data_IF_663640009379
#
_entry.id   IF_663640009379
#
_cell.length_a   1.000
_cell.length_b   1.000
_cell.length_c   1.000
_cell.angle_alpha   90.00
_cell.angle_beta   90.00
_cell.angle_gamma   90.00
#
_symmetry.space_group_name_H-M   'P 1'
#
loop_
_entity.id
_entity.type
_entity.pdbx_description
1 polymer ?
#
# COMPACT_ATOMS: atom_id res chain seq x y z
N UNK A 1 1.99 -2.73 3.18
CA UNK A 1 2.13 -2.24 2.06
C UNK A 1 2.05 -3.71 1.67
N UNK A 2 1.00 -4.66 1.95
CA UNK A 2 1.51 -6.09 1.63
C UNK A 2 2.12 -6.80 2.27
N UNK A 3 2.27 -8.47 2.25
CA UNK A 3 3.23 -9.39 3.01
C UNK A 3 2.84 -9.21 4.33
N UNK A 4 1.33 -9.30 4.87
CA UNK A 4 1.13 -9.50 5.84
C UNK A 4 1.37 -10.94 6.76
N UNK A 5 1.49 -11.38 5.99
CA UNK A 5 1.39 -13.44 6.01
C UNK A 5 3.05 -13.85 5.38
N UNK A 6 3.25 -14.94 5.84
CA UNK A 6 4.48 -16.00 5.34
C UNK A 6 3.81 -16.63 4.40
N UNK A 7 2.64 -17.46 4.25
CA UNK A 7 2.36 -18.97 3.87
C UNK A 7 1.18 -18.21 3.33
N UNK A 8 0.52 -17.40 3.81
CA UNK A 8 -0.57 -16.80 3.12
C UNK A 8 -1.69 -17.58 3.71
N UNK A 9 -1.94 -17.76 5.05
CA UNK A 9 -3.03 -18.79 5.97
C UNK A 9 -3.59 -17.98 6.60
N UNK A 10 -5.36 -18.41 6.99
CA UNK A 10 -6.30 -17.83 7.38
C UNK A 10 -5.74 -17.02 9.01
N UNK A 11 -4.89 -18.28 9.60
CA UNK A 11 -4.44 -18.13 10.77
C UNK A 11 -3.35 -17.00 10.70
N UNK A 12 -2.75 -17.04 10.08
CA UNK A 12 -1.72 -15.31 9.99
C UNK A 12 -2.33 -14.05 10.04
N UNK A 13 -3.59 -13.93 8.79
CA UNK A 13 -4.09 -12.86 8.83
C UNK A 13 -4.84 -12.64 10.02
N UNK A 14 -5.37 -13.53 10.64
CA UNK A 14 -6.16 -13.26 12.16
C UNK A 14 -4.92 -13.11 13.07
N UNK A 15 -4.04 -13.58 13.23
CA UNK A 15 -2.68 -13.00 13.70
C UNK A 15 -2.68 -11.45 13.82
N UNK A 16 -1.93 -11.11 12.49
CA UNK A 16 -1.65 -9.98 11.77
C UNK A 16 -3.13 -8.60 12.15
N UNK A 17 -4.35 -9.02 12.07
CA UNK A 17 -5.26 -8.39 12.05
C UNK A 17 -5.56 -8.06 13.52
N UNK A 18 -5.40 -9.18 14.62
CA UNK A 18 -5.70 -8.73 15.93
C UNK A 18 -3.87 -7.82 16.64
N UNK A 19 -3.00 -7.90 16.21
CA UNK A 19 -2.08 -7.01 16.27
C UNK A 19 -2.14 -5.55 15.49
N UNK A 20 -2.33 -5.19 14.31
CA UNK A 20 -2.89 -4.82 13.53
C UNK A 20 -4.06 -3.72 14.50
N UNK A 21 -4.91 -4.42 15.32
CA UNK A 21 -6.40 -3.23 15.79
C UNK A 21 -5.62 -2.69 16.65
N UNK A 22 -5.16 -3.91 17.99
CA UNK A 22 -4.15 -3.44 19.18
C UNK A 22 -3.60 -2.39 18.77
N UNK A 23 -3.10 -1.77 17.75
CA UNK A 23 -1.98 -0.81 17.55
C UNK A 23 -2.27 0.89 17.61
N UNK A 24 -1.54 1.50 18.31
CA UNK A 24 -2.25 2.51 19.10
C UNK A 24 -2.31 4.06 17.57
N UNK A 25 -2.74 3.58 16.45
CA UNK A 25 -2.87 4.32 15.66
C UNK A 25 -4.45 4.68 14.90
N UNK A 26 -4.99 5.71 15.00
CA UNK A 26 -6.06 5.97 14.70
C UNK A 26 -6.97 5.49 13.53
N UNK A 27 -6.06 5.29 12.22
CA UNK A 27 -6.41 5.15 11.14
C UNK A 27 -5.50 4.38 10.67
N UNK A 28 -5.81 2.91 10.09
CA UNK A 28 -5.14 1.76 9.15
C UNK A 28 -5.24 1.40 8.37
N UNK A 29 -4.28 1.48 7.53
CA UNK A 29 -4.63 0.73 5.97
C UNK A 29 -3.83 -0.27 5.73
N UNK A 30 -4.35 -1.30 5.01
CA UNK A 30 -3.39 -2.20 4.38
C UNK A 30 -3.91 -2.76 3.10
N UNK A 31 -2.53 -3.14 1.85
CA UNK A 31 -3.35 -4.06 0.74
C UNK A 31 -2.90 -5.18 0.82
N UNK A 32 -3.17 -5.99 0.16
CA UNK A 32 -2.30 -7.80 -0.02
C UNK A 32 -1.02 -7.19 -0.94
N UNK A 33 -0.03 -8.10 -0.44
CA UNK A 33 0.75 -9.06 -1.20
C UNK A 33 1.27 -9.86 -1.69
N UNK A 34 2.01 -10.40 -2.17
CA UNK A 34 2.07 -11.81 -2.80
C UNK A 34 2.35 -13.03 -2.02
N UNK A 35 2.46 -13.02 -0.54
CA UNK A 35 2.61 -13.84 0.38
C UNK A 35 0.84 -14.46 0.86
N UNK A 36 -0.12 -12.87 0.59
CA UNK A 36 -1.61 -13.10 1.28
C UNK A 36 -2.72 -13.88 0.38
N UNK A 37 -1.61 -14.76 0.20
CA UNK A 37 -2.75 -15.97 -0.82
C UNK A 37 -4.35 -16.61 -0.69
N UNK A 38 -4.23 -16.20 0.58
CA UNK A 38 -5.88 -16.19 1.16
C UNK A 38 -6.55 -14.81 0.87
N UNK A 39 -6.14 -13.83 0.76
CA UNK A 39 -6.98 -12.36 0.47
C UNK A 39 -6.81 -12.05 -0.81
N UNK A 40 -6.17 -12.67 -2.02
CA UNK A 40 -6.12 -12.43 -3.11
C UNK A 40 -7.31 -12.01 -3.69
N UNK A 41 -8.49 -12.87 -3.84
CA UNK A 41 -9.50 -12.60 -4.45
C UNK A 41 -10.69 -12.43 -2.89
N UNK A 42 -10.37 -11.17 -2.57
CA UNK A 42 -11.23 -10.80 -1.20
C UNK A 42 -11.58 -9.77 -1.26
N UNK A 43 -12.60 -9.63 -1.97
CA UNK A 43 -13.42 -8.39 -2.08
C UNK A 43 -13.59 -7.42 -0.46
N UNK A 44 -13.67 -7.97 0.74
CA UNK A 44 -13.88 -7.44 1.86
C UNK A 44 -13.23 -8.37 3.16
N UNK A 45 -13.31 -7.67 3.99
CA UNK A 45 -12.90 -8.75 5.57
C UNK A 45 -14.03 -7.97 6.27
N UNK A 46 -14.90 -9.27 6.92
CA UNK A 46 -16.14 -8.76 7.68
C UNK A 46 -15.51 -8.09 9.12
N UNK A 47 -16.60 -7.46 9.91
CA UNK A 47 -16.41 -7.28 10.86
C UNK A 47 -14.88 -6.43 11.29
N UNK A 48 -14.65 -5.94 10.42
CA UNK A 48 -13.20 -4.89 10.72
C UNK A 48 -13.38 -4.13 11.45
N UNK A 49 -12.92 -3.56 12.60
CA UNK A 49 -13.05 -2.27 13.47
C UNK A 49 -13.45 -1.21 12.04
N UNK A 50 -13.91 0.35 12.20
CA UNK A 50 -14.33 1.50 11.01
C UNK A 50 -13.03 2.12 10.85
N UNK A 51 -12.07 1.97 11.76
CA UNK A 51 -10.51 2.89 11.79
C UNK A 51 -9.59 2.17 10.77
N UNK A 52 -9.75 0.71 10.90
CA UNK A 52 -9.16 0.08 9.67
C UNK A 52 -9.95 -0.46 8.44
N UNK A 53 -8.55 -0.02 7.52
CA UNK A 53 -9.45 0.05 5.73
C UNK A 53 -8.64 -1.08 5.23
N UNK A 54 -9.26 -2.21 4.91
CA UNK A 54 -8.57 -3.08 3.89
C UNK A 54 -9.16 -2.58 2.33
N UNK A 55 -7.89 -2.26 1.83
CA UNK A 55 -7.92 -1.09 0.08
C UNK A 55 -7.69 -2.60 -0.98
N UNK A 56 -8.42 -3.41 -1.07
CA UNK A 56 -7.86 -4.08 -2.20
C UNK A 56 -9.17 -3.59 -3.30
N UNK A 57 -8.37 -2.94 -4.64
CA UNK A 57 -8.79 -1.88 -5.42
C UNK A 57 -9.95 -0.75 -5.00
N UNK A 58 -9.59 -0.71 -4.29
CA UNK A 58 -11.10 0.69 -3.46
C UNK A 58 -9.99 1.82 -2.82
N UNK A 59 -10.78 2.73 -2.56
CA UNK A 59 -10.24 4.23 -2.32
C UNK A 59 -10.98 4.11 -0.95
N UNK A 60 -10.18 5.13 -0.38
CA UNK A 60 -10.93 5.70 1.27
C UNK A 60 -10.79 6.92 1.37
N UNK A 61 -11.46 8.10 1.87
CA UNK A 61 -11.35 9.50 2.34
C UNK A 61 -10.84 9.46 3.31
N UNK A 62 -10.02 10.35 4.52
CA UNK A 62 -10.18 10.34 5.83
C UNK A 62 -9.25 11.79 5.32
N UNK A 63 -10.40 12.96 6.40
CA UNK A 63 -10.22 14.12 6.75
C UNK A 63 -10.34 14.62 5.03
N UNK A 64 -9.99 14.95 4.52
CA UNK A 64 -9.82 15.65 3.14
C UNK A 64 -8.58 15.18 2.04
N UNK A 65 -8.05 14.13 2.70
CA UNK A 65 -7.08 12.89 1.88
C UNK A 65 -7.38 11.94 1.44
N UNK A 66 -7.14 11.68 0.25
CA UNK A 66 -7.25 10.37 -0.95
C UNK A 66 -6.84 9.31 -0.97
N UNK A 67 -6.90 8.41 -0.41
CA UNK A 67 -6.19 7.04 -0.44
C UNK A 67 -6.83 5.94 -1.33
N UNK A 68 -5.93 5.45 -2.44
CA UNK A 68 -6.29 4.24 -2.98
C UNK A 68 -5.13 3.43 -2.54
N UNK A 69 -5.94 1.88 -2.22
CA UNK A 69 -5.48 0.67 -2.38
C UNK A 69 -5.21 -0.44 -3.40
N UNK A 70 -4.24 -0.94 -4.38
CA UNK A 70 -3.95 -1.39 -5.34
C UNK A 70 -3.77 -3.02 -4.38
N UNK A 71 -4.69 -4.10 -5.20
CA UNK A 71 -4.23 -5.36 -4.53
C UNK A 71 -3.19 -5.40 -4.84
N UNK A 72 -2.42 -7.09 -5.12
CA UNK A 72 -1.18 -8.05 -5.58
C UNK A 72 -1.82 -8.02 -6.69
N UNK A 73 -1.21 -7.68 -7.66
CA UNK A 73 -1.39 -8.71 -9.67
C UNK A 73 -2.89 -8.29 -10.06
N UNK A 74 -3.15 -6.75 -9.25
CA UNK A 74 -4.78 -6.46 -9.83
C UNK A 74 -3.95 -5.15 -11.01
N UNK A 75 -5.15 -4.77 -11.81
CA UNK A 75 -4.99 -3.79 -12.70
C UNK A 75 -4.86 -2.55 -12.62
N UNK A 76 -3.43 -1.92 -13.04
CA UNK A 76 -3.42 -0.16 -12.61
C UNK A 76 -4.17 0.62 -13.47
N UNK A 77 -5.15 0.30 -14.18
CA UNK A 77 -6.21 0.88 -14.94
C UNK A 77 -7.22 1.51 -14.29
N UNK A 78 -7.26 0.59 -12.89
CA UNK A 78 -8.34 0.72 -11.78
C UNK A 78 -8.01 1.78 -10.50
N UNK A 79 -6.84 2.19 -10.73
CA UNK A 79 -6.73 3.62 -10.28
C UNK A 79 -6.77 4.87 -10.06
N UNK A 80 -7.63 5.73 -9.83
CA UNK A 80 -8.31 6.84 -10.11
C UNK A 80 -7.12 7.65 -10.53
N UNK A 81 -7.96 8.62 -11.07
CA UNK A 81 -6.68 10.10 -11.61
C UNK A 81 -6.66 10.92 -10.10
N UNK A 82 -7.24 10.99 -9.29
CA UNK A 82 -7.86 11.93 -8.36
C UNK A 82 -7.30 11.27 -6.61
N UNK A 83 -5.94 10.47 -6.77
CA UNK A 83 -5.56 10.31 -5.61
C UNK A 83 -4.68 11.03 -5.01
N UNK A 84 -4.60 11.04 -3.88
CA UNK A 84 -3.52 11.94 -3.25
C UNK A 84 -2.29 10.77 -3.12
N UNK A 85 -2.80 9.81 -1.88
CA UNK A 85 -1.60 8.43 -1.49
C UNK A 85 -2.03 7.34 -2.14
N UNK A 86 -1.59 6.41 -3.08
CA UNK A 86 -1.39 5.58 -3.47
C UNK A 86 -0.92 4.35 -2.68
N UNK A 87 -1.09 3.44 -2.41
CA UNK A 87 -0.82 2.37 -1.44
C UNK A 87 -0.38 1.32 -2.36
N UNK A 88 1.03 0.84 -2.52
CA UNK A 88 0.36 -0.76 -3.59
C UNK A 88 1.58 -1.43 -2.58
N UNK A 89 1.41 -3.26 -3.44
CA UNK A 89 2.18 -3.89 -2.80
C UNK A 89 3.92 -3.75 -3.90
N UNK A 90 4.06 -4.13 -4.83
CA UNK A 90 4.58 -4.25 -5.77
C UNK A 90 4.99 -2.89 -6.07
N UNK A 91 6.84 -2.30 -6.43
CA UNK A 91 7.02 -1.13 -6.54
C UNK A 91 7.06 -0.78 -7.97
N UNK A 92 6.97 0.59 -8.06
CA UNK A 92 7.10 0.89 -9.82
C UNK A 92 8.49 0.84 -10.50
N UNK A 93 8.52 0.79 -11.84
CA UNK A 93 9.91 0.29 -12.22
C UNK A 93 10.56 0.74 -12.02
N UNK A 94 12.04 0.29 -11.88
CA UNK A 94 13.12 1.93 -11.74
C UNK A 94 13.21 2.33 -10.62
N UNK A 95 11.94 2.60 -9.66
CA UNK A 95 12.11 3.20 -8.33
C UNK A 95 11.62 2.48 -7.43
N UNK A 96 13.15 2.22 -6.51
CA UNK A 96 13.46 1.75 -5.19
C UNK A 96 12.79 0.93 -5.62
N UNK A 97 13.03 -0.16 -6.18
CA UNK A 97 12.71 -1.34 -6.88
C UNK A 97 13.95 -2.75 -6.99
N UNK A 98 15.01 -2.28 -6.73
CA UNK A 98 16.29 -3.25 -6.68
C UNK A 98 16.25 -4.25 -5.54
N UNK A 99 16.09 -5.47 -6.11
CA UNK A 99 16.90 -6.56 -4.87
C UNK A 99 17.61 -7.96 -5.83
N UNK A 100 18.16 -8.70 -5.01
CA UNK A 100 19.58 -9.29 -5.56
C UNK A 100 19.79 -8.93 -6.74
N UNK A 101 20.51 -7.72 -7.09
CA UNK A 101 20.56 -7.55 -8.22
C UNK A 101 19.39 -7.18 -9.42
N UNK A 102 18.79 -7.26 -8.94
CA UNK A 102 17.60 -7.33 -10.11
C UNK A 102 16.57 -6.08 -9.76
N UNK A 103 15.80 -5.57 -10.96
CA UNK A 103 14.89 -4.73 -10.78
C UNK A 103 13.26 -5.69 -10.50
N UNK A 104 12.82 -5.94 -9.84
CA UNK A 104 11.09 -6.32 -9.54
C UNK A 104 10.23 -5.30 -9.77
N UNK A 105 10.07 -4.15 -10.20
CA UNK A 105 9.22 -3.30 -10.47
C UNK A 105 8.08 -3.74 -11.73
N UNK A 106 7.39 -3.05 -11.62
CA UNK A 106 5.83 -3.58 -12.37
C UNK A 106 6.33 -2.05 -13.10
N UNK A 107 6.18 -2.09 -14.66
CA UNK A 107 6.17 -1.45 -15.39
C UNK A 107 4.78 -0.56 -15.91
N UNK A 108 3.76 -1.44 -15.69
CA UNK A 108 2.60 -0.81 -15.45
C UNK A 108 2.13 0.60 -14.67
N UNK A 109 2.34 -0.40 -14.01
CA UNK A 109 2.01 0.83 -12.46
C UNK A 109 2.98 1.65 -12.60
N UNK A 110 4.09 1.92 -13.17
CA UNK A 110 4.95 3.39 -13.06
C UNK A 110 4.26 4.11 -14.02
N UNK A 111 3.61 3.49 -15.55
CA UNK A 111 3.55 4.23 -16.53
C UNK A 111 1.86 4.94 -15.81
N UNK A 112 1.54 4.58 -14.80
CA UNK A 112 -0.31 4.68 -14.29
C UNK A 112 0.28 5.84 -13.43
N UNK A 113 1.18 5.81 -12.35
CA UNK A 113 1.59 6.60 -11.23
C UNK A 113 2.18 8.08 -12.12
N UNK A 114 2.73 7.84 -13.40
CA UNK A 114 3.22 8.93 -13.49
C UNK A 114 2.20 9.90 -14.31
N UNK A 115 1.05 9.18 -14.63
CA UNK A 115 0.47 10.04 -15.60
C UNK A 115 -0.52 10.30 -14.38
N UNK A 116 -0.95 9.68 -13.29
CA UNK A 116 -2.06 10.41 -12.50
C UNK A 116 -1.04 11.29 -11.12
N UNK A 117 -0.07 10.99 -10.94
CA UNK A 117 1.02 11.99 -10.28
C UNK A 117 0.62 12.00 -8.78
N UNK A 118 -0.19 10.88 -8.12
CA UNK A 118 -0.37 11.29 -6.33
C UNK A 118 0.81 11.85 -5.94
N UNK A 119 0.37 12.71 -4.71
CA UNK A 119 1.51 13.30 -4.04
C UNK A 119 2.09 12.26 -3.14
N UNK A 120 1.73 10.90 -2.78
CA UNK A 120 2.50 10.18 -2.22
C UNK A 120 2.02 8.71 -3.32
N UNK A 121 3.29 7.63 -2.83
CA UNK A 121 2.70 6.42 -3.40
C UNK A 121 4.13 5.81 -2.20
N UNK A 122 3.12 4.53 -1.62
CA UNK A 122 4.04 3.92 -0.72
C UNK A 122 3.62 2.37 -1.03
N UNK A 123 4.54 1.89 -1.05
CA UNK A 123 5.05 0.17 -1.49
C UNK A 123 5.89 -0.55 -0.95
N UNK A 124 6.64 -1.64 -1.12
CA UNK A 124 6.88 -2.78 -0.15
C UNK A 124 7.70 -3.74 -1.53
N UNK A 125 7.83 -5.21 -0.81
CA UNK A 125 8.28 -6.04 -1.85
C UNK A 125 9.75 -6.32 -2.44
N UNK A 126 10.43 -4.92 -2.77
CA UNK A 126 11.86 -5.13 -2.81
C UNK A 126 12.62 -4.36 -1.78
N UNK A 127 12.95 -5.47 -0.67
CA UNK A 127 13.34 -4.94 1.01
C UNK A 127 14.88 -4.07 0.97
N UNK A 128 15.84 -4.70 0.18
CA UNK A 128 17.11 -4.10 -0.02
C UNK A 128 16.53 -2.79 -0.86
N UNK A 129 15.70 -2.45 -1.02
CA UNK A 129 15.56 -0.96 -1.67
C UNK A 129 14.79 -0.12 -0.63
N UNK A 130 15.02 0.00 0.75
CA UNK A 130 13.99 0.78 1.52
C UNK A 130 14.64 2.16 0.88
N UNK A 131 13.45 2.89 1.07
CA UNK A 131 13.87 4.72 1.21
C UNK A 131 12.65 5.33 1.16
N UNK A 132 13.49 6.86 0.24
CA UNK A 132 12.41 7.53 -0.06
C UNK A 132 13.06 7.89 -1.14
N UNK A 133 12.53 8.67 -2.21
CA UNK A 133 13.57 9.18 -3.36
C UNK A 133 12.07 10.40 -4.25
N UNK A 134 12.26 11.49 -4.40
CA UNK A 134 11.19 12.25 -5.07
C UNK A 134 11.55 12.39 -6.63
N UNK A 135 10.27 11.94 -7.19
CA UNK A 135 10.18 12.30 -8.57
C UNK A 135 9.43 13.14 -9.24
N UNK A 136 8.83 13.75 -10.06
CA UNK A 136 8.67 14.98 -10.18
C UNK A 136 7.77 15.52 -8.66
N UNK A 137 6.58 15.84 -9.12
CA UNK A 137 5.62 16.01 -7.42
C UNK A 137 5.19 14.91 -6.80
N UNK A 138 5.69 13.86 -6.96
CA UNK A 138 5.62 12.43 -6.38
C UNK A 138 6.68 12.05 -5.54
N UNK A 139 5.95 11.52 -3.82
CA UNK A 139 7.52 11.44 -3.27
C UNK A 139 6.89 9.55 -3.13
N UNK A 140 7.84 8.87 -3.73
CA UNK A 140 7.82 7.68 -3.45
C UNK A 140 8.66 7.10 -1.97
N UNK A 141 7.82 6.23 -1.63
CA UNK A 141 8.08 5.42 0.03
C UNK A 141 8.48 3.81 -0.32
N UNK A 142 9.49 3.53 -0.08
CA UNK A 142 9.51 1.88 0.05
C UNK A 142 10.29 1.45 1.74
N UNK A 143 8.96 0.74 2.02
CA UNK A 143 8.79 0.37 3.52
C UNK A 143 9.45 -1.12 4.01
N UNK A 144 10.69 -0.84 4.13
CA UNK A 144 10.71 -2.23 4.88
C UNK A 144 9.85 -3.06 6.10
N UNK A 145 8.92 -1.92 6.99
CA UNK A 145 8.09 -2.86 8.24
C UNK A 145 6.70 -2.82 7.50
N UNK A 146 5.96 -3.15 8.04
CA UNK A 146 4.57 -3.48 7.80
C UNK A 146 3.97 -2.32 8.44
N UNK A 147 4.47 -1.66 9.02
CA UNK A 147 3.71 -0.30 9.42
C UNK A 147 4.32 1.00 8.68
N UNK A 148 3.69 1.88 7.49
CA UNK A 148 3.89 3.34 7.80
C UNK A 148 3.11 4.06 8.66
N UNK A 149 3.82 4.90 9.42
CA UNK A 149 2.97 6.11 9.57
C UNK A 149 2.81 7.43 9.00
N UNK A 150 1.95 7.70 8.71
CA UNK A 150 1.86 8.79 8.27
C UNK A 150 0.70 10.08 9.36
N UNK A 151 2.04 10.88 10.05
CA UNK A 151 1.28 11.36 10.95
C UNK A 151 1.08 12.92 10.47
N UNK A 152 -0.19 13.10 9.64
CA UNK A 152 -0.77 14.03 9.16
C UNK A 152 -0.93 15.23 10.29
N UNK A 153 0.03 16.32 10.20
CA UNK A 153 -0.68 17.34 11.49
C UNK A 153 -1.77 17.75 10.34
N UNK A 154 -2.66 17.78 11.05
CA UNK A 154 -3.98 18.80 9.81
C UNK A 154 -3.72 20.15 11.14
N UNK A 155 -3.17 20.65 10.24
CA UNK A 155 -3.46 22.22 10.72
C UNK A 155 -4.76 22.86 10.25
N UNK A 156 -5.46 22.82 11.50
CA UNK A 156 -6.09 23.50 11.81
C UNK A 156 -6.18 24.98 11.75
N UNK A 157 -6.52 25.64 10.32
CA UNK A 157 -6.36 27.17 10.31
C UNK A 157 -7.84 27.28 10.49
#
# INVERSE_FOLDING_TARGET
CGDLTDMGTEQEVLDFLNWFIESPYPYKLFVTGNHDLCLWDAEDIEDLPQNIYFLQDRGCEIGNVKFFGLGYNHQESLIPTDVDILITHEPPMMILDKSSGRHWGNLPLRNRVMEIRPQYHLFGHAHESYGIVQSGTTIFLMALLWIICISYAMRHD
#
